data_IF_150141366111
#
_entry.id   IF_150141366111
#
_cell.length_a   1.000
_cell.length_b   1.000
_cell.length_c   1.000
_cell.angle_alpha   90.00
_cell.angle_beta   90.00
_cell.angle_gamma   90.00
#
_symmetry.space_group_name_H-M   'P 1'
#
loop_
_entity.id
_entity.type
_entity.pdbx_description
1 polymer ?
#
# COMPACT_ATOMS: atom_id res chain seq x y z
N UNK A 1 -6.46 -20.81 -4.67
CA UNK A 1 -7.09 -19.94 -3.84
C UNK A 1 -5.49 -18.46 -3.74
N UNK A 2 -4.60 -18.63 -3.09
CA UNK A 2 -3.99 -17.76 -3.28
C UNK A 2 -3.39 -17.31 -4.16
N UNK A 3 -3.33 -17.82 -5.59
CA UNK A 3 -2.80 -17.22 -6.59
C UNK A 3 -4.23 -16.78 -7.24
N UNK A 4 -5.22 -16.94 -7.19
CA UNK A 4 -6.17 -16.55 -7.98
C UNK A 4 -6.92 -14.96 -6.76
N UNK A 5 -6.37 -14.93 -5.91
CA UNK A 5 -6.45 -13.09 -5.18
C UNK A 5 -5.04 -12.52 -5.92
N UNK A 6 -3.70 -12.87 -5.74
CA UNK A 6 -3.01 -12.46 -6.39
C UNK A 6 -2.87 -11.56 -7.84
N UNK A 7 -3.60 -12.82 -8.81
CA UNK A 7 -3.95 -12.11 -10.13
C UNK A 7 -5.20 -11.25 -10.42
N UNK A 8 -6.08 -11.55 -9.11
CA UNK A 8 -7.15 -10.73 -8.88
C UNK A 8 -6.46 -9.08 -8.61
N UNK A 9 -5.69 -9.07 -8.00
CA UNK A 9 -5.17 -7.77 -7.17
C UNK A 9 -3.90 -7.26 -8.23
N UNK A 10 -3.39 -8.08 -8.67
CA UNK A 10 -2.30 -7.71 -9.88
C UNK A 10 -3.60 -7.02 -10.93
N UNK A 11 -4.47 -7.46 -11.38
CA UNK A 11 -5.54 -7.04 -12.25
C UNK A 11 -6.26 -5.50 -11.97
N UNK A 12 -6.30 -5.79 -10.58
CA UNK A 12 -6.88 -4.25 -10.04
C UNK A 12 -5.56 -3.19 -9.78
N UNK A 13 -4.71 -3.01 -9.75
CA UNK A 13 -3.80 -2.14 -9.78
C UNK A 13 -3.31 -1.80 -11.23
N UNK A 14 -3.04 -2.71 -12.24
CA UNK A 14 -2.99 -2.91 -13.60
C UNK A 14 -1.18 -2.31 -13.93
N UNK A 15 -0.50 -1.80 -12.72
CA UNK A 15 0.62 -0.64 -13.31
C UNK A 15 1.59 -1.84 -12.39
N UNK A 16 2.64 -2.68 -13.18
CA UNK A 16 3.96 -2.97 -12.21
C UNK A 16 4.89 -2.39 -11.26
N UNK A 17 4.73 -0.80 -11.79
CA UNK A 17 5.52 -0.43 -10.91
C UNK A 17 5.19 -0.32 -9.47
N UNK A 18 3.94 0.17 -9.37
CA UNK A 18 3.09 0.29 -8.31
C UNK A 18 3.27 -1.06 -7.62
N UNK A 19 3.22 -2.04 -8.45
CA UNK A 19 3.05 -3.77 -7.48
C UNK A 19 4.68 -3.87 -6.95
N UNK A 20 5.38 -3.47 -7.74
CA UNK A 20 7.07 -3.28 -7.37
C UNK A 20 7.76 -2.46 -5.98
N UNK A 21 6.84 -0.85 -6.26
CA UNK A 21 6.86 0.25 -5.02
C UNK A 21 6.92 -0.21 -4.05
N UNK A 22 5.17 -0.85 -3.83
CA UNK A 22 4.82 -0.99 -2.45
C UNK A 22 4.74 -2.61 -2.27
N UNK A 23 5.73 -3.63 -2.57
CA UNK A 23 5.60 -4.58 -2.03
C UNK A 23 5.00 -5.86 -1.41
N UNK A 24 3.49 -5.10 -1.42
CA UNK A 24 2.17 -5.91 -1.79
C UNK A 24 2.48 -7.26 -2.07
N UNK A 25 3.16 -8.38 -1.56
CA UNK A 25 3.07 -9.14 -2.31
C UNK A 25 1.89 -10.36 -1.70
N UNK A 26 2.01 -11.66 -2.93
CA UNK A 26 0.97 -12.53 -2.47
C UNK A 26 0.74 -12.63 -1.10
N UNK A 27 1.50 -12.88 -0.41
CA UNK A 27 1.82 -12.97 1.04
C UNK A 27 0.65 -12.39 1.95
N UNK A 28 0.92 -11.11 1.50
CA UNK A 28 0.09 -10.05 2.30
C UNK A 28 -1.24 -9.89 2.56
N UNK A 29 -1.51 -9.63 0.90
CA UNK A 29 -2.95 -10.26 0.59
C UNK A 29 -3.37 -11.32 1.20
N UNK A 30 -3.41 -12.56 0.96
CA UNK A 30 -3.25 -13.81 1.27
C UNK A 30 -3.88 -13.84 2.82
N UNK A 31 -2.87 -13.02 3.75
CA UNK A 31 -2.82 -12.75 5.16
C UNK A 31 -4.29 -12.12 5.40
N UNK A 32 -4.45 -10.93 4.65
CA UNK A 32 -5.19 -9.75 4.75
C UNK A 32 -6.79 -10.94 4.51
N UNK A 33 -6.74 -11.43 3.60
CA UNK A 33 -8.06 -12.38 2.90
C UNK A 33 -8.12 -13.29 4.47
N UNK A 34 -7.54 -13.87 4.85
CA UNK A 34 -7.46 -15.11 5.75
C UNK A 34 -7.55 -14.70 7.08
N UNK A 35 -7.42 -13.30 7.30
CA UNK A 35 -7.77 -12.56 8.69
C UNK A 35 -9.27 -11.93 8.39
N UNK A 36 -9.71 -11.58 7.13
CA UNK A 36 -10.64 -11.43 6.59
C UNK A 36 -12.12 -12.57 7.05
N UNK A 37 -11.37 -13.40 6.48
CA UNK A 37 -12.40 -14.95 6.60
C UNK A 37 -12.59 -15.34 8.03
N UNK A 38 -11.86 -15.06 8.77
CA UNK A 38 -11.32 -15.50 10.23
C UNK A 38 -12.73 -14.49 11.02
N UNK A 39 -12.36 -13.68 10.71
CA UNK A 39 -13.50 -12.47 11.12
C UNK A 39 -15.23 -12.58 10.23
N UNK A 40 -15.30 -12.93 9.22
CA UNK A 40 -16.27 -13.56 8.50
C UNK A 40 -17.36 -14.67 9.26
N UNK A 41 -16.39 -15.11 9.84
CA UNK A 41 -16.65 -16.92 10.89
C UNK A 41 -17.18 -16.64 12.14
N UNK A 42 -16.79 -15.62 12.63
CA UNK A 42 -16.80 -14.97 13.96
C UNK A 42 -18.08 -13.96 13.68
N UNK A 43 -18.54 -13.29 13.06
CA UNK A 43 -19.50 -12.62 12.88
C UNK A 43 -20.51 -13.09 12.05
N UNK A 44 -20.48 -14.33 11.29
CA UNK A 44 -21.65 -15.01 11.27
C UNK A 44 -22.06 -16.58 12.19
N UNK A 45 -21.20 -17.00 13.39
CA UNK A 45 -21.57 -17.09 14.74
C UNK A 45 -22.36 -16.38 15.40
N UNK A 46 -22.33 -15.11 15.63
CA UNK A 46 -22.69 -14.03 16.73
C UNK A 46 -24.17 -13.90 16.28
N UNK A 47 -24.15 -13.22 14.92
CA UNK A 47 -25.46 -13.23 14.13
C UNK A 47 -26.52 -13.85 13.48
N UNK A 48 -27.65 -14.38 14.58
CA UNK A 48 -28.62 -15.32 14.39
C UNK A 48 -29.81 -14.20 13.56
N UNK A 49 -29.30 -12.97 13.64
CA UNK A 49 -30.41 -11.96 13.46
C UNK A 49 -30.72 -12.01 11.57
N UNK A 50 -32.10 -11.15 11.49
CA UNK A 50 -32.30 -11.09 10.05
C UNK A 50 -31.30 -10.00 9.37
N UNK A 51 -31.34 -10.12 7.94
CA UNK A 51 -30.81 -9.63 6.60
C UNK A 51 -29.65 -8.77 7.03
N UNK A 52 -28.41 -8.60 6.67
CA UNK A 52 -27.25 -7.71 7.23
C UNK A 52 -26.38 -7.99 6.06
N UNK A 53 -25.69 -6.47 6.10
CA UNK A 53 -24.43 -6.09 4.95
C UNK A 53 -23.60 -5.13 5.62
N UNK A 54 -22.43 -5.80 6.08
CA UNK A 54 -21.45 -5.47 6.74
C UNK A 54 -20.18 -4.94 5.85
N UNK A 55 -19.18 -3.84 6.11
CA UNK A 55 -18.30 -3.71 5.15
C UNK A 55 -17.17 -3.14 6.09
N UNK A 56 -16.13 -3.30 5.88
CA UNK A 56 -15.02 -2.73 7.08
C UNK A 56 -13.81 -2.79 5.85
N UNK A 57 -12.90 -1.42 6.27
CA UNK A 57 -11.69 -1.54 5.47
C UNK A 57 -10.39 -2.39 5.87
N UNK A 58 -9.61 -3.23 5.27
CA UNK A 58 -8.75 -4.29 5.78
C UNK A 58 -7.73 -3.70 4.96
N UNK A 59 -7.47 -2.47 3.78
CA UNK A 59 -6.30 -2.36 3.46
C UNK A 59 -6.59 -0.88 3.13
N UNK A 60 -6.23 0.19 3.49
CA UNK A 60 -6.43 1.63 2.66
C UNK A 60 -5.05 2.29 2.96
N UNK A 61 -4.11 2.30 1.68
CA UNK A 61 -2.94 2.56 1.68
C UNK A 61 -2.84 3.79 0.04
N UNK A 62 -2.15 5.05 0.60
CA UNK A 62 -1.38 6.43 -0.24
C UNK A 62 -0.51 5.74 -0.19
N UNK A 63 0.15 5.67 -1.51
CA UNK A 63 1.51 6.18 -2.19
C UNK A 63 2.02 7.08 -2.85
N UNK A 64 3.14 7.88 -2.47
CA UNK A 64 3.19 8.84 -3.21
C UNK A 64 4.87 8.75 -3.97
N UNK A 65 4.90 8.84 -5.25
CA UNK A 65 5.52 8.25 -5.96
C UNK A 65 6.56 9.97 -6.79
N UNK A 66 7.61 9.81 -6.14
CA UNK A 66 8.24 11.13 -7.33
C UNK A 66 9.00 10.86 -8.13
N UNK A 67 9.21 12.08 -9.15
CA UNK A 67 9.37 12.06 -10.23
C UNK A 67 11.36 11.41 -10.12
N UNK A 68 11.39 10.92 -11.40
CA UNK A 68 12.53 10.26 -11.31
C UNK A 68 13.21 10.58 -12.90
N UNK A 69 14.48 9.90 -13.04
CA UNK A 69 14.75 10.32 -14.79
C UNK A 69 13.72 8.88 -15.83
N UNK A 70 13.65 8.06 -15.09
CA UNK A 70 12.51 6.89 -16.13
C UNK A 70 11.18 7.32 -15.89
N UNK A 71 10.46 7.86 -15.23
CA UNK A 71 9.53 8.56 -14.77
C UNK A 71 9.38 9.97 -14.69
N UNK A 72 9.30 10.50 -15.09
CA UNK A 72 9.43 12.25 -14.74
C UNK A 72 8.11 13.19 -14.10
N UNK A 73 6.98 11.95 -14.00
CA UNK A 73 5.32 12.47 -13.44
C UNK A 73 5.52 12.46 -11.83
N UNK A 74 5.48 13.58 -11.06
CA UNK A 74 4.79 13.41 -10.02
C UNK A 74 3.13 11.90 -9.99
N UNK A 75 3.19 10.67 -9.25
CA UNK A 75 1.84 10.30 -8.87
C UNK A 75 1.22 10.13 -7.69
N UNK A 76 0.51 10.24 -7.25
CA UNK A 76 -0.50 9.66 -6.47
C UNK A 76 -1.27 8.40 -6.53
N UNK A 77 -1.19 7.75 -5.69
CA UNK A 77 -1.95 6.77 -5.86
C UNK A 77 -2.82 5.73 -4.74
N UNK A 78 -3.61 5.54 -4.92
CA UNK A 78 -4.70 4.83 -3.01
C UNK A 78 -4.92 3.76 -3.91
N UNK A 79 -4.61 2.68 -2.69
CA UNK A 79 -5.40 1.53 -3.00
C UNK A 79 -5.85 0.94 -1.49
N UNK A 80 -7.66 0.86 -1.69
CA UNK A 80 -8.39 0.38 -0.75
C UNK A 80 -8.87 -0.74 -1.06
N UNK A 81 -8.62 -1.45 0.09
CA UNK A 81 -9.52 -3.41 0.36
C UNK A 81 -10.66 -2.72 1.23
N UNK A 82 -11.93 -3.59 0.87
CA UNK A 82 -12.52 -3.47 1.73
C UNK A 82 -13.54 -5.23 1.54
N UNK A 83 -13.54 -5.53 2.68
CA UNK A 83 -14.09 -6.83 3.04
C UNK A 83 -15.58 -6.42 3.29
N UNK A 84 -16.73 -7.34 2.84
CA UNK A 84 -17.71 -7.39 3.33
C UNK A 84 -18.56 -8.95 3.02
N UNK A 85 -19.79 -8.70 3.51
CA UNK A 85 -20.37 -9.98 3.88
C UNK A 85 -21.94 -9.65 4.00
N UNK A 86 -22.73 -10.41 3.18
CA UNK A 86 -23.94 -10.38 3.72
C UNK A 86 -25.14 -11.68 3.73
N UNK A 87 -26.42 -11.63 4.42
CA UNK A 87 -26.68 -12.74 4.28
C UNK A 87 -28.36 -11.83 4.31
N UNK A 88 -28.72 -13.22 3.19
CA UNK A 88 -29.92 -12.11 2.69
C UNK A 88 -30.51 -13.69 2.78
N UNK A 89 -32.09 -13.18 3.57
CA UNK A 89 -33.31 -14.86 4.24
C UNK A 89 -34.20 -14.57 3.25
N UNK A 90 -34.47 -15.20 2.46
CA UNK A 90 -35.99 -15.37 2.06
C UNK A 90 -36.75 -16.36 2.85
N UNK A 91 -38.12 -16.76 2.58
CA UNK A 91 -38.93 -17.49 3.38
C UNK A 91 -38.52 -19.12 3.57
N UNK A 92 -37.96 -19.45 2.75
CA UNK A 92 -37.55 -20.95 2.51
C UNK A 92 -36.16 -20.95 1.91
N UNK A 93 -35.03 -19.92 2.02
CA UNK A 93 -34.02 -20.47 2.18
C UNK A 93 -32.43 -19.08 2.51
N UNK A 94 -31.82 -19.53 3.13
CA UNK A 94 -30.94 -18.53 3.48
C UNK A 94 -29.65 -18.64 2.50
N UNK A 95 -29.00 -17.30 1.85
CA UNK A 95 -27.89 -17.13 1.49
C UNK A 95 -26.57 -16.38 2.15
N UNK A 96 -25.59 -16.58 2.13
CA UNK A 96 -24.59 -16.06 2.63
C UNK A 96 -23.81 -15.61 1.66
N UNK A 97 -23.24 -14.65 1.73
CA UNK A 97 -22.27 -14.21 0.73
C UNK A 97 -21.35 -13.13 1.23
N UNK A 98 -19.88 -13.21 1.23
CA UNK A 98 -18.77 -13.05 1.36
C UNK A 98 -17.85 -12.64 0.16
N UNK A 99 -17.33 -11.43 0.70
CA UNK A 99 -16.32 -11.31 -0.38
C UNK A 99 -15.18 -10.12 0.45
N UNK A 100 -14.66 -9.72 -1.05
CA UNK A 100 -13.28 -8.48 -0.90
C UNK A 100 -13.43 -7.75 -2.23
N UNK A 101 -13.84 -6.62 -2.02
CA UNK A 101 -13.47 -5.67 -3.48
C UNK A 101 -12.49 -4.49 -3.19
N UNK A 102 -11.58 -4.15 -3.85
CA UNK A 102 -10.78 -3.23 -4.07
C UNK A 102 -11.36 -1.55 -5.23
N UNK A 103 -10.33 -1.08 -4.49
CA UNK A 103 -10.53 0.38 -5.16
C UNK A 103 -9.65 0.88 -5.63
N UNK A 104 -8.60 1.43 -6.81
CA UNK A 104 -7.36 1.80 -7.31
C UNK A 104 -8.07 3.37 -7.63
N UNK A 105 -7.22 4.08 -7.05
CA UNK A 105 -7.18 5.23 -7.53
C UNK A 105 -6.00 5.73 -7.92
N UNK A 106 -5.44 6.53 -9.06
CA UNK A 106 -4.17 7.17 -9.56
C UNK A 106 -4.80 8.61 -10.41
N UNK A 107 -3.90 9.46 -9.83
CA UNK A 107 -3.88 10.71 -9.93
C UNK A 107 -2.11 11.18 -10.35
N UNK A 108 -2.18 11.09 -11.94
CA UNK A 108 -0.30 11.65 -12.28
C UNK A 108 -0.91 13.29 -12.14
N UNK A 109 0.36 14.19 -12.04
CA UNK A 109 0.64 15.59 -12.19
C UNK A 109 1.80 15.75 -12.73
N UNK A 110 1.20 16.50 -13.81
CA UNK A 110 2.63 16.95 -14.58
C UNK A 110 2.63 18.35 -14.77
N UNK A 111 4.33 18.61 -15.16
CA UNK A 111 4.50 20.15 -14.85
C UNK A 111 3.73 20.66 -15.87
N UNK A 112 3.30 22.34 -15.46
CA UNK A 112 2.70 22.99 -16.63
C UNK A 112 3.51 23.64 -17.18
N UNK A 113 3.33 23.73 -18.95
CA UNK A 113 4.86 23.85 -19.89
C UNK A 113 4.65 25.23 -19.78
N UNK A 114 3.21 26.08 -20.39
CA UNK A 114 3.17 27.29 -20.10
C UNK A 114 4.21 28.05 -18.70
N UNK A 115 4.05 27.49 -17.42
CA UNK A 115 4.67 27.87 -16.33
C UNK A 115 6.16 27.88 -16.24
N UNK A 116 6.17 27.11 -16.74
CA UNK A 116 8.16 26.48 -16.81
C UNK A 116 8.25 27.71 -17.93
N UNK A 117 7.33 27.59 -19.23
CA UNK A 117 8.39 28.59 -19.94
C UNK A 117 8.53 30.48 -20.18
N UNK A 118 7.64 30.54 -18.79
CA UNK A 118 6.87 31.45 -18.59
C UNK A 118 8.68 32.10 -17.19
N UNK A 119 8.98 31.10 -16.86
CA UNK A 119 10.12 31.02 -15.76
C UNK A 119 11.01 32.01 -16.49
N UNK A 120 11.83 33.20 -15.55
CA UNK A 120 13.40 33.48 -16.54
C UNK A 120 14.03 32.58 -16.24
N UNK A 121 14.82 32.42 -17.05
CA UNK A 121 15.92 31.75 -17.22
C UNK A 121 16.69 31.65 -16.28
N UNK A 122 17.01 32.33 -15.47
CA UNK A 122 18.44 32.64 -14.46
C UNK A 122 17.54 31.17 -13.61
N UNK A 123 15.68 31.45 -13.18
CA UNK A 123 15.56 30.58 -12.22
C UNK A 123 15.12 28.94 -12.87
N UNK A 124 15.37 29.16 -14.13
CA UNK A 124 15.50 27.44 -14.94
C UNK A 124 16.78 27.05 -14.65
N UNK A 125 17.51 27.80 -15.01
CA UNK A 125 19.21 27.22 -14.86
C UNK A 125 19.41 26.94 -13.19
N UNK A 126 19.03 27.76 -12.70
CA UNK A 126 19.57 27.26 -10.94
C UNK A 126 18.03 25.85 -10.58
N UNK A 127 17.18 26.12 -10.88
CA UNK A 127 16.16 25.06 -10.77
C UNK A 127 16.77 23.24 -11.34
N UNK A 128 17.41 23.52 -12.37
CA UNK A 128 18.01 22.51 -13.08
C UNK A 128 19.37 22.07 -12.52
N UNK A 129 19.95 23.00 -11.52
CA UNK A 129 21.25 22.54 -11.55
C UNK A 129 20.73 22.45 -9.71
N UNK A 130 19.64 22.92 -8.30
CA UNK A 130 19.13 22.31 -7.98
C UNK A 130 19.12 20.46 -7.90
N UNK A 131 18.21 20.34 -8.73
CA UNK A 131 18.03 18.80 -9.11
C UNK A 131 18.76 18.12 -9.44
N UNK A 132 20.06 18.37 -10.49
CA UNK A 132 20.78 18.09 -10.39
C UNK A 132 22.30 17.51 -8.97
N UNK A 133 22.27 18.52 -8.00
CA UNK A 133 22.58 18.31 -7.03
C UNK A 133 21.91 17.76 -6.06
N UNK A 134 20.69 17.48 -6.61
CA UNK A 134 19.52 16.72 -5.66
C UNK A 134 19.79 14.62 -5.70
N UNK A 135 19.61 15.02 -7.48
CA UNK A 135 19.96 13.38 -7.99
C UNK A 135 20.67 13.06 -8.49
N UNK A 136 22.03 13.96 -9.09
CA UNK A 136 22.95 13.36 -9.98
C UNK A 136 24.17 12.76 -9.27
N UNK A 137 24.22 12.17 -7.99
CA UNK A 137 25.41 11.30 -7.27
C UNK A 137 25.03 9.76 -7.23
N UNK A 138 24.75 8.94 -8.26
CA UNK A 138 24.48 7.58 -8.18
C UNK A 138 25.45 7.13 -7.55
N UNK A 139 26.15 7.59 -6.51
CA UNK A 139 27.11 6.85 -6.03
C UNK A 139 27.09 7.32 -4.39
N UNK A 140 26.77 7.95 -3.34
CA UNK A 140 26.16 8.59 -2.53
C UNK A 140 25.17 8.28 -1.90
N UNK A 141 23.71 6.90 -2.55
CA UNK A 141 22.78 7.13 -1.59
C UNK A 141 22.79 5.31 -1.45
N UNK A 142 23.57 4.74 -0.80
CA UNK A 142 23.86 3.35 -0.06
C UNK A 142 25.66 3.53 1.41
N UNK A 143 25.61 5.28 1.87
CA UNK A 143 26.56 4.33 2.92
C UNK A 143 26.26 5.17 4.02
N UNK A 144 25.82 4.64 5.46
CA UNK A 144 25.24 5.16 6.60
C UNK A 144 23.59 5.01 6.78
N UNK A 145 22.96 4.02 7.58
CA UNK A 145 23.79 3.10 9.09
C UNK A 145 22.75 2.06 9.42
N UNK A 146 23.74 1.17 8.92
CA UNK A 146 24.17 -0.39 9.94
C UNK A 146 24.67 0.28 10.97
N UNK A 147 23.54 0.63 12.03
CA UNK A 147 24.01 0.42 13.55
C UNK A 147 24.61 -0.89 13.86
N UNK A 148 25.90 -1.47 13.25
CA UNK A 148 25.84 -2.72 14.27
C UNK A 148 26.15 -2.44 15.97
N UNK A 149 24.87 -2.59 16.73
CA UNK A 149 24.68 -3.02 17.89
C UNK A 149 25.30 -4.21 18.26
N UNK A 150 26.28 -4.36 18.52
CA UNK A 150 27.11 -5.56 19.73
C UNK A 150 25.90 -5.24 20.81
N UNK A 151 25.25 -6.81 21.15
CA UNK A 151 24.54 -6.72 22.35
C UNK A 151 25.01 -7.33 23.41
N UNK A 152 26.42 -6.60 23.91
CA UNK A 152 27.22 -6.95 24.92
C UNK A 152 26.93 -5.99 26.02
N UNK A 153 25.99 -6.52 26.80
CA UNK A 153 25.86 -6.16 28.47
C UNK A 153 25.26 -7.99 29.18
N UNK A 154 26.04 -8.83 29.57
CA UNK A 154 25.49 -9.80 30.26
C UNK A 154 25.06 -8.71 31.84
N UNK A 155 23.72 -9.34 32.61
CA UNK A 155 23.33 -8.65 34.17
C UNK A 155 24.54 -8.88 35.30
N UNK A 156 24.25 -8.07 35.55
CA UNK A 156 25.51 -8.44 36.93
C UNK A 156 25.03 -9.41 37.48
N UNK A 157 26.05 -10.12 38.53
CA UNK A 157 25.72 -11.08 39.55
C UNK A 157 25.08 -10.62 40.47
N UNK A 158 24.30 -11.01 41.45
CA UNK A 158 23.48 -10.87 42.48
C UNK A 158 24.68 -10.32 43.76
N UNK A 159 25.02 -9.58 44.36
CA UNK A 159 25.50 -9.11 45.74
C UNK A 159 25.06 -10.57 46.63
N UNK A 160 26.21 -11.06 47.52
CA UNK A 160 25.93 -11.91 48.66
C UNK A 160 25.58 -11.20 49.89
N UNK A 161 24.68 -11.80 50.87
CA UNK A 161 24.70 -10.89 52.12
C UNK A 161 25.78 -11.65 52.99
#
# INVERSE_FOLDING_TARGET
>A
MVTEVDTWFQALIGDKDILKETEIGTNVIARIVAESEAQFKDLAADLRCYEWNNEWKVLDIGVLRYPDPDHPLFKVYRIQLTAWSACKRTKFNQSYSNGITGEFSCREYRPRVSVIAELAESVRKQAVHEAEAMFGNPNEQCKDTLHSGNPSSAPPDPVPM
#
